data_IF_473306104028
#
_entry.id   IF_473306104028
#
_cell.length_a   1.000
_cell.length_b   1.000
_cell.length_c   1.000
_cell.angle_alpha   90.00
_cell.angle_beta   90.00
_cell.angle_gamma   90.00
#
_symmetry.space_group_name_H-M   'P 1'
#
loop_
_entity.id
_entity.type
_entity.pdbx_description
1 polymer ?
#
# COMPACT_ATOMS: atom_id res chain seq x y z
N UNK A 1 -10.04 23.00 17.29
CA UNK A 1 -9.27 24.14 17.47
C UNK A 1 -8.82 24.76 15.55
N UNK A 2 -8.67 23.76 14.72
CA UNK A 2 -7.91 24.49 13.25
C UNK A 2 -9.20 24.62 12.72
N UNK A 3 -10.11 23.59 12.60
CA UNK A 3 -11.83 23.59 12.21
C UNK A 3 -12.25 25.08 12.40
N UNK A 4 -11.86 25.85 13.53
CA UNK A 4 -13.22 26.99 13.86
C UNK A 4 -12.09 28.17 12.84
N UNK A 5 -10.38 28.16 13.12
CA UNK A 5 -9.90 29.33 12.45
C UNK A 5 -10.17 28.95 11.30
N UNK A 6 -10.24 27.82 9.83
CA UNK A 6 -10.66 27.70 8.55
C UNK A 6 -11.81 28.93 8.42
N UNK A 7 -12.71 28.08 9.60
CA UNK A 7 -14.19 28.90 9.42
C UNK A 7 -14.09 30.21 8.97
N UNK A 8 -13.41 30.59 10.03
CA UNK A 8 -13.08 32.41 10.18
C UNK A 8 -11.98 32.99 8.84
N UNK A 9 -11.39 32.63 8.88
CA UNK A 9 -10.53 32.72 7.52
C UNK A 9 -11.59 32.70 6.41
N UNK A 10 -12.44 31.67 6.05
CA UNK A 10 -13.21 31.78 5.05
C UNK A 10 -14.11 33.11 5.03
N UNK A 11 -14.80 33.05 5.98
CA UNK A 11 -15.64 34.28 5.99
C UNK A 11 -14.98 35.44 6.15
N UNK A 12 -13.62 35.76 6.93
CA UNK A 12 -13.29 36.93 5.97
C UNK A 12 -12.96 37.12 4.80
N UNK A 13 -12.50 35.73 4.11
CA UNK A 13 -12.29 35.81 2.85
C UNK A 13 -13.22 36.78 1.80
N UNK A 14 -14.41 36.37 2.26
CA UNK A 14 -15.57 36.68 1.70
C UNK A 14 -16.10 38.32 1.83
N UNK A 15 -15.71 38.69 2.86
CA UNK A 15 -15.84 40.31 3.14
C UNK A 15 -14.55 41.15 2.88
N UNK A 16 -13.52 40.76 2.00
CA UNK A 16 -12.69 41.45 1.61
C UNK A 16 -12.95 41.89 0.42
N UNK A 17 -13.17 43.10 0.12
CA UNK A 17 -13.47 44.03 -1.08
C UNK A 17 -12.50 43.98 -2.43
N UNK A 18 -12.33 43.22 -2.73
CA UNK A 18 -11.37 42.63 -3.60
C UNK A 18 -11.94 42.12 -5.09
N UNK A 19 -11.37 42.39 -6.34
CA UNK A 19 -11.75 42.16 -7.45
C UNK A 19 -11.49 40.09 -7.21
N UNK A 20 -12.55 39.54 -8.40
CA UNK A 20 -12.66 38.36 -7.88
C UNK A 20 -11.08 37.88 -8.71
N UNK A 21 -10.79 38.05 -9.58
CA UNK A 21 -9.41 37.66 -10.51
C UNK A 21 -8.46 37.68 -8.91
N UNK A 22 -8.27 39.05 -8.37
CA UNK A 22 -7.18 39.28 -7.53
C UNK A 22 -7.44 37.97 -6.26
N UNK A 23 -8.98 37.89 -5.85
CA UNK A 23 -8.99 36.81 -5.48
C UNK A 23 -8.47 35.16 -5.36
N UNK A 24 -8.60 34.66 -6.89
CA UNK A 24 -8.20 33.72 -7.33
C UNK A 24 -6.61 33.84 -7.33
N UNK A 25 -5.96 34.65 -7.71
CA UNK A 25 -4.25 34.64 -7.54
C UNK A 25 -4.00 34.53 -5.93
N UNK A 26 -4.60 35.18 -4.96
CA UNK A 26 -3.74 35.39 -3.46
C UNK A 26 -4.22 33.68 -3.61
N UNK A 27 -5.64 32.70 -3.15
CA UNK A 27 -5.68 31.70 -3.64
C UNK A 27 -5.08 30.28 -3.84
N UNK A 28 -4.46 31.21 -4.96
CA UNK A 28 -3.65 30.30 -5.58
C UNK A 28 -2.31 30.37 -5.31
N UNK A 29 -1.61 31.61 -4.74
CA UNK A 29 -0.04 32.10 -4.23
C UNK A 29 0.03 31.42 -2.53
N UNK A 30 -0.79 31.60 -2.05
CA UNK A 30 -1.23 30.78 -0.79
C UNK A 30 -1.42 28.89 -1.16
N UNK A 31 -1.80 28.67 -1.92
CA UNK A 31 -2.09 26.66 -2.30
C UNK A 31 -0.27 26.72 -2.76
N UNK A 32 0.33 27.56 -3.33
CA UNK A 32 1.74 27.40 -3.70
C UNK A 32 2.48 27.28 -2.80
N UNK A 33 2.79 28.34 -2.14
CA UNK A 33 3.24 28.85 -0.41
C UNK A 33 2.65 27.40 0.66
N UNK A 34 1.71 27.02 0.49
CA UNK A 34 1.58 26.15 1.35
C UNK A 34 1.95 24.14 1.18
N UNK A 35 2.23 24.12 -0.07
CA UNK A 35 2.62 23.11 -0.81
C UNK A 35 4.00 23.54 -0.90
N UNK A 36 4.48 24.44 -1.06
CA UNK A 36 6.06 24.50 -1.05
C UNK A 36 6.42 24.32 0.62
N UNK A 37 6.28 25.39 1.59
CA UNK A 37 6.19 25.30 2.56
C UNK A 37 6.12 24.11 3.70
N UNK A 38 5.24 22.82 2.64
CA UNK A 38 4.73 21.32 3.50
C UNK A 38 5.97 20.47 2.84
N UNK A 39 6.33 20.56 1.70
CA UNK A 39 7.40 19.81 1.03
C UNK A 39 8.61 20.17 1.57
N UNK A 40 9.36 21.44 1.96
CA UNK A 40 10.26 21.78 2.92
C UNK A 40 10.53 21.21 4.43
N UNK A 41 9.10 21.23 5.07
CA UNK A 41 8.87 20.97 6.63
C UNK A 41 9.31 19.19 6.56
N UNK A 42 8.74 18.55 5.36
CA UNK A 42 9.01 17.06 5.47
C UNK A 42 9.67 16.79 4.17
N UNK A 43 10.89 17.09 4.19
CA UNK A 43 11.12 16.33 2.66
C UNK A 43 11.91 15.12 2.67
N UNK A 44 12.24 14.97 3.38
CA UNK A 44 11.96 13.13 3.34
C UNK A 44 11.33 12.37 2.98
N UNK A 45 10.43 12.63 3.86
CA UNK A 45 8.89 12.02 3.34
C UNK A 45 8.21 12.15 2.28
N UNK A 46 8.57 13.49 1.08
CA UNK A 46 7.92 14.06 0.16
C UNK A 46 9.00 13.28 -0.82
N UNK A 47 10.23 12.90 -0.83
CA UNK A 47 11.20 12.67 -1.33
C UNK A 47 11.00 11.00 -1.64
N UNK A 48 10.81 10.55 -0.23
CA UNK A 48 10.21 9.25 -0.19
C UNK A 48 9.18 8.57 -0.71
N UNK A 49 7.95 9.62 -1.65
CA UNK A 49 6.96 9.42 -2.43
C UNK A 49 7.21 9.23 -3.82
N UNK A 50 8.12 10.34 -3.77
CA UNK A 50 8.64 10.86 -5.42
C UNK A 50 9.49 9.53 -6.09
N UNK A 51 10.40 8.75 -5.10
CA UNK A 51 10.79 6.94 -5.18
C UNK A 51 9.66 6.30 -5.51
N UNK A 52 8.35 6.64 -4.84
CA UNK A 52 7.20 5.56 -4.74
C UNK A 52 6.53 5.49 -6.31
N UNK A 53 6.34 6.79 -6.58
CA UNK A 53 5.88 7.78 -7.98
C UNK A 53 6.96 6.75 -9.11
N UNK A 54 8.07 7.18 -9.05
CA UNK A 54 8.94 6.54 -9.88
C UNK A 54 8.72 5.18 -10.31
N UNK A 55 8.87 4.67 -8.85
CA UNK A 55 8.69 2.57 -9.25
C UNK A 55 7.51 2.54 -9.86
N UNK A 56 6.28 3.18 -9.28
CA UNK A 56 5.18 3.04 -9.90
C UNK A 56 5.04 3.63 -11.33
N UNK A 57 5.55 4.27 -11.80
CA UNK A 57 5.64 4.82 -13.53
C UNK A 57 6.24 3.94 -14.31
N UNK A 58 6.58 2.94 -13.42
CA UNK A 58 7.52 2.30 -14.49
C UNK A 58 6.71 1.02 -14.55
N UNK A 59 5.89 0.29 -13.33
CA UNK A 59 4.96 -0.58 -13.80
C UNK A 59 3.71 -0.03 -14.72
N UNK A 60 3.95 1.18 -14.47
CA UNK A 60 2.55 1.96 -15.45
C UNK A 60 2.98 1.59 -17.11
N UNK A 61 3.90 1.60 -17.29
CA UNK A 61 4.83 1.56 -18.33
C UNK A 61 4.64 0.24 -19.11
N UNK A 62 5.11 -0.82 -18.31
CA UNK A 62 4.92 -2.84 -18.76
C UNK A 62 3.43 -2.77 -18.43
N UNK A 63 2.50 -2.14 -18.27
CA UNK A 63 1.29 -2.70 -18.65
C UNK A 63 0.63 -1.12 -18.70
N UNK A 64 0.66 -0.32 -19.79
CA UNK A 64 -0.10 1.05 -20.39
C UNK A 64 -1.86 1.11 -20.28
N UNK A 65 -1.86 -0.21 -21.35
CA UNK A 65 -3.57 -0.01 -21.73
C UNK A 65 -4.05 -0.56 -20.62
N UNK A 66 -4.32 -1.32 -19.92
CA UNK A 66 -4.84 -1.99 -19.19
C UNK A 66 -4.74 -2.40 -17.90
N UNK A 67 -3.40 -1.76 -17.75
CA UNK A 67 -3.15 -1.91 -16.04
C UNK A 67 -2.63 -3.64 -16.03
N UNK A 68 -2.17 -3.51 -14.50
CA UNK A 68 -2.00 -4.68 -13.57
C UNK A 68 -3.09 -5.42 -12.72
N UNK A 69 -4.01 -4.54 -13.19
CA UNK A 69 -5.49 -5.36 -12.20
C UNK A 69 -5.49 -4.65 -10.97
N UNK A 70 -6.33 -4.87 -9.88
CA UNK A 70 -6.72 -4.45 -8.36
C UNK A 70 -5.57 -5.01 -7.69
N UNK A 71 -5.30 -4.40 -6.72
CA UNK A 71 -4.21 -4.58 -5.76
C UNK A 71 -2.45 -5.07 -6.14
N UNK A 72 -2.43 -4.50 -7.73
CA UNK A 72 -1.13 -4.87 -8.11
C UNK A 72 -0.07 -4.54 -7.41
N UNK A 73 -0.09 -3.48 -6.52
CA UNK A 73 0.63 -2.16 -6.32
C UNK A 73 1.27 -2.94 -5.02
N UNK A 74 0.28 -3.71 -4.40
CA UNK A 74 0.89 -4.49 -3.23
C UNK A 74 1.06 -5.94 -3.26
N UNK A 75 1.37 -6.54 -5.10
CA UNK A 75 1.03 -7.55 -5.04
C UNK A 75 2.98 -7.39 -6.13
N UNK A 76 3.10 -6.82 -6.61
CA UNK A 76 4.50 -6.22 -6.87
C UNK A 76 5.59 -5.60 -6.55
N UNK A 77 4.84 -3.98 -6.51
CA UNK A 77 5.97 -2.61 -6.21
C UNK A 77 6.92 -3.14 -5.77
N UNK A 78 7.31 -3.53 -4.33
CA UNK A 78 8.42 -4.32 -4.02
C UNK A 78 9.33 -4.57 -4.73
N UNK A 79 9.00 -5.76 -5.40
CA UNK A 79 9.55 -5.94 -6.34
C UNK A 79 10.30 -4.62 -7.57
N UNK A 80 9.57 -3.90 -8.13
CA UNK A 80 10.04 -2.90 -8.84
C UNK A 80 10.67 -1.75 -8.13
N UNK A 81 10.73 -1.18 -6.72
CA UNK A 81 11.44 -0.93 -6.05
C UNK A 81 12.71 -1.33 -6.08
N UNK A 82 13.03 -2.86 -5.10
CA UNK A 82 14.02 -3.63 -5.52
C UNK A 82 14.67 -3.53 -6.98
N UNK A 83 14.63 -3.77 -7.83
CA UNK A 83 14.93 -3.67 -9.22
C UNK A 83 15.48 -2.23 -9.42
N UNK A 84 14.93 -1.19 -9.14
CA UNK A 84 15.53 -0.02 -8.85
C UNK A 84 16.51 0.28 -8.20
N UNK A 85 16.46 0.04 -6.89
CA UNK A 85 17.45 0.18 -6.36
C UNK A 85 18.81 -0.74 -6.31
N UNK A 86 18.71 -2.24 -6.92
CA UNK A 86 19.42 -2.93 -7.54
C UNK A 86 20.34 -2.20 -8.49
N UNK A 87 19.89 -1.65 -9.62
CA UNK A 87 20.26 -0.65 -10.43
C UNK A 87 21.09 0.43 -10.21
N UNK A 88 20.81 1.26 -8.86
CA UNK A 88 20.89 2.25 -8.28
C UNK A 88 21.68 2.70 -6.88
N UNK A 89 22.32 1.62 -6.54
CA UNK A 89 22.63 1.81 -5.09
C UNK A 89 22.86 2.73 -3.98
N UNK A 90 23.70 3.92 -4.87
CA UNK A 90 24.18 4.99 -4.51
C UNK A 90 23.11 6.35 -4.30
N UNK A 91 21.55 6.02 -5.15
CA UNK A 91 21.07 6.42 -4.70
C UNK A 91 20.14 7.21 -3.52
N UNK A 92 20.24 9.17 -3.64
CA UNK A 92 19.70 9.64 -2.46
C UNK A 92 18.45 8.97 -1.93
N UNK A 93 17.86 8.13 -2.86
CA UNK A 93 16.46 7.68 -2.49
C UNK A 93 17.03 6.38 -1.89
N UNK A 94 17.95 5.51 -1.77
CA UNK A 94 17.69 4.29 -0.88
C UNK A 94 17.34 4.05 0.38
N UNK A 95 18.13 5.43 0.85
CA UNK A 95 17.88 5.21 2.85
C UNK A 95 16.47 6.14 2.95
N UNK A 96 15.70 6.05 1.81
CA UNK A 96 14.43 6.79 1.96
C UNK A 96 13.97 5.68 1.76
N UNK A 97 14.00 4.66 0.84
CA UNK A 97 12.95 3.82 0.43
C UNK A 97 12.75 2.71 2.40
N UNK A 98 11.17 2.09 2.26
CA UNK A 98 10.77 1.00 3.01
C UNK A 98 9.81 0.30 2.58
N UNK A 99 9.36 -0.22 3.21
CA UNK A 99 8.30 -0.94 2.79
C UNK A 99 6.90 -0.84 2.85
N UNK A 100 6.36 -0.65 1.23
CA UNK A 100 5.06 -0.14 1.46
C UNK A 100 4.30 -0.60 0.53
N UNK A 101 3.27 -0.09 0.88
CA UNK A 101 1.53 -1.08 0.45
C UNK A 101 0.47 -0.01 -0.41
N UNK A 102 0.63 1.18 -0.43
CA UNK A 102 0.24 2.61 -1.40
C UNK A 102 1.37 3.12 -2.20
N UNK A 103 0.75 3.53 -3.08
CA UNK A 103 1.51 4.67 -4.18
C UNK A 103 0.81 5.93 -3.26
N UNK A 104 0.46 6.23 -2.11
CA UNK A 104 -0.24 7.64 -1.85
C UNK A 104 -0.74 8.98 -2.90
N UNK A 105 -1.35 7.82 -3.74
CA UNK A 105 -2.44 8.31 -5.00
C UNK A 105 -2.96 7.91 -5.87
N UNK A 106 -4.17 7.74 -5.52
CA UNK A 106 -5.20 7.36 -6.24
C UNK A 106 -5.35 7.12 -7.56
N UNK A 107 -4.72 8.58 -8.33
CA UNK A 107 -4.81 8.66 -10.06
C UNK A 107 -4.03 7.84 -10.25
N UNK A 108 -2.32 7.42 -9.68
CA UNK A 108 -1.72 6.99 -9.97
C UNK A 108 -1.75 5.18 -9.87
N UNK A 109 -2.53 5.13 -8.81
CA UNK A 109 -3.04 3.69 -8.41
C UNK A 109 -4.01 2.89 -9.31
N UNK A 110 -4.71 4.19 -10.02
CA UNK A 110 -6.02 3.85 -11.11
C UNK A 110 -5.08 3.52 -11.86
N UNK A 111 -4.25 4.45 -12.85
CA UNK A 111 -3.61 4.30 -14.02
C UNK A 111 -2.54 2.62 -13.34
N UNK A 112 -1.71 2.74 -12.62
CA UNK A 112 -1.41 1.25 -12.25
C UNK A 112 -1.88 0.13 -12.36
N UNK A 113 -3.59 -0.15 -11.83
CA UNK A 113 -4.47 -1.01 -11.79
C UNK A 113 -5.43 -1.42 -12.84
N UNK A 114 -5.50 0.02 -13.74
CA UNK A 114 -6.64 -0.42 -14.80
C UNK A 114 -6.21 0.23 -16.30
N UNK A 115 -4.96 1.01 -15.99
CA UNK A 115 -4.11 1.67 -17.39
C UNK A 115 -4.82 2.88 -18.09
N UNK A 116 -4.72 2.98 -18.85
CA UNK A 116 -4.80 4.46 -19.65
C UNK A 116 -6.50 4.16 -19.80
N UNK A 117 -7.34 2.89 -19.84
CA UNK A 117 -8.26 2.92 -19.67
C UNK A 117 -9.26 3.60 -18.53
N UNK A 118 -9.08 2.97 -17.52
CA UNK A 118 -9.00 3.44 -15.89
C UNK A 118 -8.83 5.59 -15.78
N UNK A 119 -8.07 5.66 -16.78
CA UNK A 119 -7.77 7.46 -16.54
C UNK A 119 -9.01 7.75 -17.20
N UNK A 120 -9.01 7.28 -18.87
CA UNK A 120 -10.08 7.60 -19.26
C UNK A 120 -11.45 7.36 -19.03
N UNK A 121 -12.16 6.16 -17.79
CA UNK A 121 -13.24 6.25 -17.52
C UNK A 121 -13.42 7.35 -16.46
N UNK A 122 -12.49 7.75 -15.48
CA UNK A 122 -12.09 8.50 -14.36
C UNK A 122 -12.62 9.91 -14.89
N UNK A 123 -12.10 10.53 -15.74
CA UNK A 123 -12.07 11.43 -16.51
C UNK A 123 -13.38 12.14 -17.23
N UNK A 124 -14.02 10.67 -18.00
CA UNK A 124 -15.41 10.72 -18.64
C UNK A 124 -16.30 11.09 -17.46
N UNK A 125 -16.17 10.19 -16.02
CA UNK A 125 -17.15 10.30 -15.40
C UNK A 125 -17.09 11.47 -14.24
N UNK A 126 -15.78 12.19 -14.07
CA UNK A 126 -15.76 13.62 -14.18
C UNK A 126 -16.41 14.39 -14.46
N UNK A 127 -15.81 14.85 -15.73
CA UNK A 127 -16.96 15.31 -16.57
C UNK A 127 -18.28 15.32 -17.13
N UNK A 128 -18.45 13.85 -16.57
CA UNK A 128 -20.44 13.79 -17.04
C UNK A 128 -20.97 14.40 -15.46
N UNK A 129 -20.18 14.24 -13.93
CA UNK A 129 -20.54 15.16 -13.20
C UNK A 129 -21.03 16.32 -13.48
N UNK A 130 -19.86 17.11 -14.04
CA UNK A 130 -19.86 18.57 -13.94
C UNK A 130 -20.95 19.34 -14.94
N UNK A 131 -21.29 18.20 -15.95
CA UNK A 131 -21.78 18.61 -17.14
C UNK A 131 -23.82 18.05 -16.33
N UNK A 132 -23.86 17.14 -15.40
CA UNK A 132 -25.03 17.30 -14.85
C UNK A 132 -25.13 18.32 -13.64
N UNK A 133 -24.26 18.77 -13.14
CA UNK A 133 -24.63 19.81 -12.07
C UNK A 133 -24.84 21.11 -12.76
N UNK A 134 -24.39 21.96 -14.28
CA UNK A 134 -24.53 22.42 -14.34
C UNK A 134 -25.70 22.79 -15.40
N UNK A 135 -25.97 21.20 -15.67
CA UNK A 135 -27.49 20.97 -15.83
C UNK A 135 -28.70 21.28 -15.25
N UNK A 136 -29.09 21.42 -14.37
CA UNK A 136 -29.78 21.47 -12.85
C UNK A 136 -29.22 22.26 -11.84
N UNK A 137 -28.43 23.12 -11.72
CA UNK A 137 -28.03 23.93 -10.79
C UNK A 137 -28.56 24.08 -9.78
N UNK A 138 -28.23 23.62 -8.30
CA UNK A 138 -29.08 23.73 -7.18
C UNK A 138 -27.66 23.71 -5.75
N UNK A 139 -28.06 23.95 -4.62
CA UNK A 139 -27.32 24.62 -3.71
C UNK A 139 -26.40 23.01 -2.93
N UNK A 140 -27.65 22.01 -3.00
CA UNK A 140 -27.76 20.72 -2.62
C UNK A 140 -26.25 20.04 -3.10
N UNK A 141 -26.74 19.91 -4.91
CA UNK A 141 -25.44 20.08 -5.86
C UNK A 141 -23.80 20.51 -5.51
N UNK A 142 -24.14 21.54 -5.48
CA UNK A 142 -22.75 22.27 -5.43
C UNK A 142 -21.83 21.80 -4.22
N UNK A 143 -22.73 21.62 -2.95
CA UNK A 143 -22.45 21.03 -1.81
C UNK A 143 -21.34 19.72 -1.89
N UNK A 144 -22.01 18.76 -2.75
CA UNK A 144 -21.59 17.21 -3.23
C UNK A 144 -20.60 17.59 -4.21
N UNK A 145 -20.30 18.21 -4.72
CA UNK A 145 -19.55 19.09 -5.80
C UNK A 145 -18.26 19.07 -5.03
N UNK A 146 -18.42 19.95 -4.27
CA UNK A 146 -17.17 20.41 -3.33
C UNK A 146 -16.56 19.42 -2.30
N UNK A 147 -17.75 18.81 -1.82
CA UNK A 147 -17.33 17.38 -0.86
C UNK A 147 -16.04 16.67 -2.10
N UNK A 148 -17.21 16.07 -3.53
CA UNK A 148 -16.29 15.18 -4.31
C UNK A 148 -14.75 16.15 -4.89
N UNK A 149 -14.57 17.24 -4.43
CA UNK A 149 -13.39 18.18 -5.06
C UNK A 149 -12.34 18.10 -3.89
N UNK A 150 -13.20 18.07 -2.57
CA UNK A 150 -11.75 17.77 -1.23
C UNK A 150 -11.37 16.16 -1.42
N UNK A 151 -12.02 15.03 -1.66
CA UNK A 151 -11.85 13.96 -2.01
C UNK A 151 -10.37 13.84 -2.98
N UNK A 152 -11.07 14.40 -4.09
CA UNK A 152 -9.85 14.43 -5.48
C UNK A 152 -8.84 15.16 -4.90
N UNK A 153 -8.85 16.18 -3.97
CA UNK A 153 -7.52 16.90 -3.70
C UNK A 153 -6.92 16.03 -2.96
N UNK A 154 -7.49 15.23 -1.73
CA UNK A 154 -6.89 14.30 -0.40
C UNK A 154 -6.43 13.10 -1.54
N UNK A 155 -7.05 12.95 -2.37
CA UNK A 155 -6.38 11.75 -3.49
C UNK A 155 -5.11 11.84 -4.17
N UNK A 156 -4.45 13.23 -4.34
CA UNK A 156 -3.35 13.57 -5.24
C UNK A 156 -2.38 13.00 -3.68
N UNK A 157 -2.58 13.10 -2.46
CA UNK A 157 -1.19 12.93 -1.83
C UNK A 157 -1.56 11.59 -0.59
N UNK A 158 -2.39 11.21 -0.82
CA UNK A 158 -3.06 10.11 0.23
C UNK A 158 -3.73 9.03 -0.50
N UNK A 159 -4.47 7.97 0.31
CA UNK A 159 -4.98 6.77 -0.18
C UNK A 159 -6.62 6.56 0.47
N UNK A 160 -7.38 7.87 0.19
CA UNK A 160 -8.79 7.90 1.15
C UNK A 160 -10.04 6.66 0.91
N UNK A 161 -9.48 6.38 -0.73
CA UNK A 161 -10.52 5.46 -1.12
C UNK A 161 -10.62 3.77 -1.17
N UNK A 162 -9.61 3.85 -0.09
CA UNK A 162 -8.93 2.50 1.05
C UNK A 162 -10.33 2.51 1.88
N UNK A 163 -10.88 3.41 2.44
CA UNK A 163 -11.38 3.49 3.46
C UNK A 163 -12.95 3.14 3.23
N UNK A 164 -13.66 2.49 3.51
CA UNK A 164 -15.19 2.36 2.99
C UNK A 164 -16.28 3.39 3.65
N UNK A 165 -15.65 4.00 4.41
CA UNK A 165 -16.60 5.39 4.81
C UNK A 165 -16.74 6.78 3.51
N UNK A 166 -15.24 6.97 3.15
CA UNK A 166 -15.08 7.74 1.87
C UNK A 166 -16.08 7.52 0.65
N UNK A 167 -16.20 5.74 0.51
CA UNK A 167 -17.10 5.19 -1.14
C UNK A 167 -18.29 5.48 -0.39
N UNK A 168 -18.82 5.63 0.52
CA UNK A 168 -20.31 6.03 1.29
C UNK A 168 -20.48 7.42 0.81
N UNK A 169 -19.68 8.22 1.50
CA UNK A 169 -19.85 9.72 1.54
C UNK A 169 -19.60 10.24 -0.58
N UNK A 170 -18.59 9.66 -1.43
CA UNK A 170 -18.70 9.33 -2.53
C UNK A 170 -19.85 9.04 -3.26
N UNK A 171 -20.45 8.40 -2.93
CA UNK A 171 -21.70 7.55 -3.69
C UNK A 171 -22.69 8.82 -3.37
N UNK A 172 -22.82 8.84 -2.26
CA UNK A 172 -24.02 10.02 -1.81
C UNK A 172 -23.88 11.34 -2.56
N UNK A 173 -22.81 11.87 -2.85
CA UNK A 173 -22.25 13.07 -3.47
C UNK A 173 -22.68 12.73 -4.56
N UNK A 174 -22.16 11.67 -5.77
CA UNK A 174 -22.54 11.47 -6.95
C UNK A 174 -24.01 11.38 -7.17
N UNK A 175 -24.92 10.59 -6.45
CA UNK A 175 -26.45 10.35 -6.03
C UNK A 175 -26.82 12.00 -6.29
N UNK A 176 -26.28 12.98 -5.18
CA UNK A 176 -27.15 14.17 -5.19
C UNK A 176 -26.88 15.05 -6.65
N UNK A 177 -25.95 15.06 -7.14
CA UNK A 177 -25.71 15.55 -8.55
C UNK A 177 -26.46 14.93 -9.69
N UNK A 178 -26.86 13.19 -9.61
CA UNK A 178 -27.00 12.99 -10.80
C UNK A 178 -29.00 12.84 -10.26
N UNK A 179 -28.95 13.58 -9.13
CA UNK A 179 -30.70 13.42 -8.91
C UNK A 179 -30.84 14.23 -9.55
N UNK A 180 -32.49 14.22 -10.43
CA UNK A 180 -33.50 14.93 -11.16
C UNK A 180 -32.34 15.44 -12.43
N UNK A 181 -31.18 15.31 -12.71
CA UNK A 181 -30.45 14.96 -14.29
C UNK A 181 -31.34 14.05 -14.94
N UNK A 182 -31.47 13.09 -14.72
CA UNK A 182 -32.18 12.01 -15.50
C UNK A 182 -33.59 11.72 -15.05
N UNK A 183 -34.71 11.63 -16.13
CA UNK A 183 -35.71 10.91 -15.30
C UNK A 183 -35.97 9.65 -15.94
N UNK A 184 -35.47 8.58 -15.24
CA UNK A 184 -35.43 6.99 -15.50
C UNK A 184 -36.39 6.49 -15.60
N UNK A 185 -37.49 6.39 -16.58
CA UNK A 185 -38.51 5.88 -16.52
C UNK A 185 -38.73 4.27 -16.49
N UNK A 186 -38.38 3.74 -15.17
CA UNK A 186 -37.98 2.16 -14.95
C UNK A 186 -39.78 1.61 -14.81
N UNK A 187 -39.91 0.34 -16.07
CA UNK A 187 -41.38 -0.08 -15.48
C UNK A 187 -41.20 -0.79 -13.72
N UNK A 188 -42.41 -0.81 -13.39
CA UNK A 188 -42.86 -1.04 -11.96
C UNK A 188 -42.28 -2.06 -11.66
N UNK A 189 -42.33 -3.21 -12.48
CA UNK A 189 -42.53 -4.45 -12.30
C UNK A 189 -40.40 -5.13 -12.58
N UNK A 190 -39.95 -4.05 -13.33
CA UNK A 190 -38.02 -3.93 -13.70
C UNK A 190 -37.58 -3.66 -12.07
N UNK A 191 -38.48 -2.45 -11.80
CA UNK A 191 -38.01 -1.66 -10.18
C UNK A 191 -38.50 -3.23 -9.45
N UNK A 192 -39.16 -3.11 -8.74
CA UNK A 192 -39.65 -4.83 -7.71
C UNK A 192 -38.64 -5.73 -7.88
N UNK A 193 -38.46 -6.59 -9.37
CA UNK A 193 -37.24 -7.45 -9.62
C UNK A 193 -36.09 -6.79 -9.00
N UNK A 194 -35.53 -5.94 -9.20
CA UNK A 194 -34.32 -4.51 -9.07
C UNK A 194 -34.41 -4.81 -7.50
N UNK A 195 -35.38 -4.73 -6.77
CA UNK A 195 -35.41 -4.20 -5.29
C UNK A 195 -35.10 -5.73 -4.37
N UNK A 196 -36.26 -6.89 -5.08
CA UNK A 196 -35.78 -7.92 -4.80
C UNK A 196 -34.50 -8.70 -4.73
N UNK A 197 -33.82 -8.14 -6.12
CA UNK A 197 -32.45 -9.16 -6.78
C UNK A 197 -31.25 -8.19 -5.37
N UNK A 198 -31.36 -7.08 -5.40
CA UNK A 198 -30.51 -6.46 -4.41
C UNK A 198 -30.64 -6.74 -2.30
N UNK A 199 -31.96 -7.17 -2.32
CA UNK A 199 -32.11 -7.59 -1.14
C UNK A 199 -31.39 -8.89 -1.15
N UNK A 200 -31.59 -10.09 -1.47
CA UNK A 200 -30.96 -10.97 -1.90
C UNK A 200 -29.28 -11.26 -1.87
N UNK A 201 -29.16 -10.28 -2.63
CA UNK A 201 -27.49 -10.26 -2.82
C UNK A 201 -27.19 -9.23 -1.74
N UNK A 202 -28.03 -8.24 -0.92
CA UNK A 202 -27.30 -7.75 0.33
C UNK A 202 -27.53 -8.68 1.26
N UNK A 203 -28.20 -9.71 1.65
CA UNK A 203 -28.13 -11.20 2.52
C UNK A 203 -27.13 -11.73 2.05
N UNK A 204 -26.84 -12.22 1.02
CA UNK A 204 -25.38 -13.15 0.67
C UNK A 204 -24.18 -12.53 1.08
N UNK A 205 -24.10 -11.22 0.73
CA UNK A 205 -22.85 -10.38 1.19
C UNK A 205 -22.84 -10.10 2.26
N UNK A 206 -23.95 -9.89 3.40
CA UNK A 206 -24.04 -9.71 4.62
C UNK A 206 -23.83 -11.11 4.99
N UNK A 207 -24.46 -12.57 4.89
CA UNK A 207 -23.64 -13.63 5.43
C UNK A 207 -21.72 -13.97 5.24
N UNK A 208 -21.78 -13.90 4.05
CA UNK A 208 -20.00 -14.15 4.04
C UNK A 208 -19.30 -13.15 4.44
N UNK A 209 -19.68 -11.80 4.64
CA UNK A 209 -19.42 -10.39 5.59
C UNK A 209 -19.42 -11.34 7.17
N UNK A 210 -20.38 -11.71 7.70
CA UNK A 210 -20.26 -12.62 9.31
C UNK A 210 -19.54 -13.59 9.15
N UNK A 211 -19.32 -14.76 8.24
CA UNK A 211 -18.62 -15.65 7.72
C UNK A 211 -16.94 -15.00 7.80
N UNK A 212 -16.14 -14.16 7.09
CA UNK A 212 -15.11 -13.53 7.14
C UNK A 212 -14.82 -13.15 8.50
N UNK A 213 -15.66 -12.19 9.43
CA UNK A 213 -15.66 -11.50 10.43
C UNK A 213 -14.85 -12.99 11.66
N UNK A 214 -16.31 -13.76 11.80
CA UNK A 214 -16.18 -14.88 12.44
C UNK A 214 -14.55 -15.51 12.66
N UNK A 215 -14.00 -15.71 11.04
CA UNK A 215 -12.81 -16.16 10.88
C UNK A 215 -11.73 -15.34 11.20
N UNK A 216 -11.83 -14.24 11.17
CA UNK A 216 -11.12 -13.17 11.09
C UNK A 216 -10.88 -12.54 12.68
N UNK A 217 -11.67 -12.94 13.77
CA UNK A 217 -11.75 -13.43 15.31
C UNK A 217 -11.18 -14.56 15.59
N UNK A 218 -11.05 -15.22 14.91
CA UNK A 218 -10.41 -17.26 15.21
C UNK A 218 -9.14 -16.88 15.17
N UNK A 219 -8.93 -16.58 14.20
CA UNK A 219 -7.73 -16.25 13.44
C UNK A 219 -6.61 -15.01 14.37
N UNK A 220 -7.51 -13.71 15.23
CA UNK A 220 -6.38 -12.71 16.04
C UNK A 220 -6.27 -13.38 16.95
N UNK A 221 -7.25 -14.54 17.51
CA UNK A 221 -6.83 -15.36 19.28
C UNK A 221 -5.40 -15.84 18.29
N UNK A 222 -5.38 -16.89 17.80
CA UNK A 222 -4.18 -17.73 17.06
C UNK A 222 -3.18 -16.92 16.71
N UNK A 223 -3.02 -15.50 16.29
CA UNK A 223 -2.05 -14.94 15.96
C UNK A 223 -1.43 -14.30 17.61
N UNK A 224 -2.13 -13.91 17.94
CA UNK A 224 -1.79 -13.52 19.11
C UNK A 224 -1.15 -14.03 20.45
N UNK A 225 -1.40 -15.58 20.56
CA UNK A 225 -1.14 -16.70 21.45
C UNK A 225 -0.84 -17.93 20.57
N UNK A 226 0.43 -17.41 19.90
CA UNK A 226 1.11 -18.75 18.98
C UNK A 226 1.87 -19.46 19.61
N UNK A 227 0.46 -21.08 20.22
CA UNK A 227 0.83 -22.46 20.57
C UNK A 227 1.13 -23.25 19.45
N UNK A 228 1.87 -24.26 19.93
CA UNK A 228 2.42 -25.79 19.13
C UNK A 228 0.92 -25.94 18.40
N UNK A 229 -0.31 -25.89 18.75
CA UNK A 229 -1.91 -26.20 18.06
C UNK A 229 -2.05 -25.65 17.40
N UNK A 230 -1.51 -24.62 16.62
CA UNK A 230 -1.80 -23.85 15.82
C UNK A 230 -2.18 -23.53 14.44
N UNK A 231 -1.25 -24.44 13.89
CA UNK A 231 -1.38 -25.18 12.12
C UNK A 231 -2.74 -25.22 12.11
N UNK A 232 -3.66 -26.57 13.06
CA UNK A 232 -4.78 -26.86 12.35
C UNK A 232 -5.72 -25.97 12.08
N UNK A 233 -5.66 -24.98 13.38
CA UNK A 233 -6.73 -23.78 13.50
C UNK A 233 -6.16 -22.89 11.55
N UNK A 234 -5.66 -22.83 11.60
CA UNK A 234 -4.58 -22.30 10.47
C UNK A 234 -5.34 -23.05 9.19
N UNK A 235 -5.23 -24.00 8.62
CA UNK A 235 -5.61 -24.70 7.75
C UNK A 235 -7.47 -24.52 7.91
N UNK A 236 -7.79 -24.89 9.23
CA UNK A 236 -9.42 -25.30 8.97
C UNK A 236 -9.79 -23.48 8.33
N UNK A 237 -9.45 -22.33 8.35
CA UNK A 237 -9.32 -21.00 7.96
C UNK A 237 -9.09 -20.55 6.43
N UNK A 238 -8.30 -21.42 6.53
CA UNK A 238 -7.69 -21.49 4.90
C UNK A 238 -9.17 -21.55 4.05
N UNK A 239 -9.98 -22.21 3.48
CA UNK A 239 -11.01 -21.98 2.85
C UNK A 239 -12.08 -20.51 2.64
N UNK A 240 -11.56 -19.74 3.92
CA UNK A 240 -12.46 -18.05 3.90
C UNK A 240 -11.36 -17.41 4.41
N UNK A 241 -10.31 -17.78 4.60
CA UNK A 241 -9.66 -16.26 4.94
C UNK A 241 -7.75 -16.75 3.58
N UNK A 242 -7.67 -18.13 2.62
CA UNK A 242 -6.79 -18.29 1.63
C UNK A 242 -6.73 -17.02 0.55
N UNK A 243 -7.47 -16.16 0.32
CA UNK A 243 -6.66 -15.13 -0.23
C UNK A 243 -6.22 -13.68 0.50
N UNK A 244 -6.50 -13.72 1.73
CA UNK A 244 -5.90 -12.71 2.43
C UNK A 244 -4.43 -12.75 3.04
N UNK A 245 -3.22 -11.75 2.47
CA UNK A 245 -1.92 -11.95 2.17
C UNK A 245 -1.02 -12.25 3.66
N UNK A 246 -2.04 -11.33 4.56
CA UNK A 246 -1.73 -11.50 5.95
C UNK A 246 -1.32 -13.05 6.69
N UNK A 247 -2.83 -13.45 6.09
CA UNK A 247 -3.18 -14.23 6.90
C UNK A 247 -2.54 -15.55 6.40
N UNK A 248 -2.19 -15.66 5.09
CA UNK A 248 -0.99 -16.61 4.40
C UNK A 248 0.19 -16.11 5.21
N UNK A 249 1.07 -15.31 5.13
CA UNK A 249 2.43 -14.78 5.65
C UNK A 249 2.23 -15.71 7.35
N UNK A 250 0.97 -15.45 8.23
CA UNK A 250 1.06 -16.28 9.34
C UNK A 250 1.37 -17.63 9.43
N UNK A 251 0.23 -17.85 8.52
CA UNK A 251 0.30 -19.26 8.65
C UNK A 251 1.56 -20.11 7.43
N UNK A 252 2.41 -19.17 6.83
CA UNK A 252 3.64 -20.17 6.73
C UNK A 252 4.22 -19.68 7.51
N UNK A 253 4.44 -18.56 8.91
CA UNK A 253 5.33 -18.35 9.69
C UNK A 253 4.85 -19.58 10.80
N UNK A 254 3.77 -19.25 11.57
CA UNK A 254 3.90 -21.06 12.20
C UNK A 254 3.94 -22.34 11.34
N UNK A 255 3.99 -22.91 10.31
CA UNK A 255 4.61 -24.12 9.57
C UNK A 255 5.52 -23.71 9.56
N UNK A 256 6.69 -22.93 9.22
CA UNK A 256 8.03 -22.65 9.44
C UNK A 256 8.47 -23.09 10.86
N UNK A 257 7.96 -22.50 11.99
CA UNK A 257 8.12 -22.74 13.51
C UNK A 257 8.00 -24.02 13.89
N UNK A 258 7.32 -24.97 13.43
CA UNK A 258 6.99 -26.24 13.17
C UNK A 258 8.28 -27.25 12.12
N UNK A 259 9.01 -26.61 11.65
CA UNK A 259 9.40 -27.23 11.00
C UNK A 259 8.49 -28.12 9.39
N UNK A 260 7.59 -27.76 9.56
CA UNK A 260 6.99 -28.09 8.41
C UNK A 260 7.80 -27.56 6.78
N UNK A 261 8.76 -27.51 6.97
CA UNK A 261 9.31 -26.84 5.52
C UNK A 261 8.37 -26.87 4.25
N UNK A 262 8.16 -27.72 3.66
CA UNK A 262 7.52 -27.96 2.15
C UNK A 262 6.10 -27.14 2.08
N UNK A 263 5.26 -27.47 3.42
CA UNK A 263 4.46 -26.76 3.17
C UNK A 263 4.42 -25.10 3.51
N UNK A 264 5.15 -24.68 4.67
CA UNK A 264 5.53 -23.69 4.84
C UNK A 264 5.79 -22.70 3.54
N UNK A 265 6.75 -23.47 2.97
CA UNK A 265 7.18 -22.71 1.67
C UNK A 265 6.16 -22.84 0.08
N UNK A 266 5.41 -23.60 0.51
CA UNK A 266 4.11 -23.61 -0.22
C UNK A 266 2.99 -22.47 0.18
N UNK A 267 2.82 -22.49 0.98
CA UNK A 267 1.76 -21.03 1.51
C UNK A 267 2.57 -19.68 1.68
N UNK A 268 3.94 -19.93 1.66
CA UNK A 268 4.71 -18.32 1.36
C UNK A 268 4.54 -18.32 0.26
N UNK A 269 4.77 -19.09 -0.94
CA UNK A 269 4.81 -18.83 -2.40
C UNK A 269 3.41 -18.24 -2.46
N UNK A 270 2.49 -18.98 -2.06
CA UNK A 270 1.14 -18.34 -2.54
C UNK A 270 1.29 -17.43 -1.97
N UNK A 271 1.14 -16.63 -0.48
CA UNK A 271 1.37 -15.39 -0.37
C UNK A 271 1.85 -13.96 -1.00
N UNK A 272 2.99 -14.71 -1.82
CA UNK A 272 3.48 -13.52 -2.50
C UNK A 272 3.30 -13.45 -3.85
N UNK A 273 2.08 -14.51 -4.06
CA UNK A 273 1.53 -14.07 -5.61
C UNK A 273 0.28 -12.45 -5.06
N UNK A 274 0.23 -12.27 -3.73
CA UNK A 274 -1.03 -11.19 -3.37
C UNK A 274 0.13 -10.33 -3.10
N UNK A 275 1.00 -10.69 -2.25
CA UNK A 275 2.10 -9.64 -1.89
C UNK A 275 3.52 -9.42 -1.93
N UNK A 276 4.14 -8.72 -2.21
CA UNK A 276 5.59 -8.48 -2.54
C UNK A 276 6.24 -7.64 -1.13
N UNK A 277 6.31 -8.59 -0.45
CA UNK A 277 6.62 -8.33 1.08
C UNK A 277 8.08 -8.00 1.38
N UNK A 278 9.22 -7.13 2.27
CA UNK A 278 10.89 -7.62 2.89
C UNK A 278 10.73 -8.32 3.86
N UNK A 279 9.64 -8.55 4.98
CA UNK A 279 9.26 -10.02 5.70
C UNK A 279 9.18 -11.16 4.97
N UNK A 280 8.74 -11.13 4.11
CA UNK A 280 7.82 -12.60 3.48
C UNK A 280 9.33 -13.18 2.69
N UNK A 281 10.00 -12.06 2.00
CA UNK A 281 11.51 -12.67 1.44
C UNK A 281 12.21 -13.04 2.61
N UNK A 282 12.47 -12.68 3.79
CA UNK A 282 13.33 -12.80 4.63
C UNK A 282 12.62 -14.36 4.88
N UNK A 283 11.84 -14.92 5.31
CA UNK A 283 11.18 -15.81 5.68
C UNK A 283 11.35 -17.12 4.08
N UNK A 284 11.07 -16.98 3.18
CA UNK A 284 11.43 -17.40 1.89
C UNK A 284 12.81 -17.50 1.77
N UNK A 285 13.67 -17.02 2.27
CA UNK A 285 15.11 -16.96 2.59
C UNK A 285 15.43 -17.61 3.84
N UNK A 286 15.04 -17.66 4.97
CA UNK A 286 15.49 -18.71 5.88
C UNK A 286 14.54 -20.18 6.19
N UNK A 287 13.28 -20.47 4.89
CA UNK A 287 12.95 -21.69 4.57
C UNK A 287 13.59 -21.93 3.38
N UNK A 288 14.48 -21.57 2.45
CA UNK A 288 15.53 -22.14 1.76
C UNK A 288 16.69 -22.59 2.68
N UNK A 289 17.04 -21.70 3.27
CA UNK A 289 18.26 -22.17 3.71
C UNK A 289 18.28 -23.41 4.50
N UNK A 290 17.21 -23.40 5.20
CA UNK A 290 17.03 -24.70 6.13
C UNK A 290 16.53 -26.18 5.55
N UNK A 291 15.93 -25.67 4.20
CA UNK A 291 16.04 -26.50 2.92
C UNK A 291 17.65 -27.11 2.57
N UNK A 292 18.46 -26.34 2.88
CA UNK A 292 19.98 -26.29 2.41
C UNK A 292 20.08 -25.80 0.61
N UNK A 293 19.36 -24.98 0.34
CA UNK A 293 19.09 -24.34 -0.87
C UNK A 293 19.61 -22.80 -0.97
N UNK A 294 21.32 -22.91 -0.51
CA UNK A 294 21.66 -21.42 -0.21
C UNK A 294 21.73 -20.81 -1.56
N UNK A 295 21.73 -21.17 -2.65
CA UNK A 295 21.35 -19.92 -3.64
C UNK A 295 20.25 -19.40 -3.71
N UNK A 296 19.08 -19.71 -3.33
CA UNK A 296 17.54 -19.08 -3.34
C UNK A 296 17.67 -18.39 -1.96
N UNK A 297 18.30 -19.23 -0.72
CA UNK A 297 18.27 -17.94 0.22
C UNK A 297 19.03 -17.24 -0.14
N UNK A 298 20.11 -17.02 -0.67
CA UNK A 298 20.59 -15.70 -1.02
C UNK A 298 19.80 -14.66 -1.74
N UNK A 299 19.57 -15.15 -2.64
CA UNK A 299 18.61 -14.79 -3.79
C UNK A 299 17.45 -13.48 -2.47
N UNK A 300 16.80 -14.63 -2.00
CA UNK A 300 15.62 -13.77 -1.41
C UNK A 300 16.35 -13.01 -0.72
N UNK A 301 17.07 -13.00 0.48
CA UNK A 301 17.68 -12.22 1.05
C UNK A 301 18.50 -10.75 0.38
N UNK A 302 18.87 -11.02 -0.52
CA UNK A 302 19.30 -9.90 -1.45
C UNK A 302 18.12 -8.85 -2.10
N UNK A 303 17.07 -9.27 -2.03
CA UNK A 303 15.95 -9.17 -2.98
C UNK A 303 15.50 -8.63 -1.75
N UNK A 304 15.21 -8.85 -0.49
CA UNK A 304 14.79 -7.89 1.04
C UNK A 304 15.65 -7.11 1.11
N UNK A 305 17.13 -7.03 0.90
CA UNK A 305 18.18 -5.95 1.09
C UNK A 305 17.68 -4.74 -0.02
N UNK A 306 17.32 -4.93 -1.15
CA UNK A 306 17.47 -4.05 -1.81
C UNK A 306 15.65 -3.64 -2.00
N UNK A 307 14.56 -4.25 -1.75
CA UNK A 307 13.24 -3.44 -1.06
C UNK A 307 13.36 -2.81 0.07
N UNK A 308 14.35 -2.58 1.11
CA UNK A 308 14.51 -1.76 2.42
C UNK A 308 15.68 -2.09 2.39
N UNK A 309 16.71 -0.84 1.43
CA UNK A 309 18.67 -0.97 1.53
C UNK A 309 18.41 -0.28 3.11
N UNK A 310 18.06 0.57 3.92
CA UNK A 310 18.48 0.98 5.24
C UNK A 310 18.13 0.12 6.23
N UNK A 311 17.65 -1.20 6.07
CA UNK A 311 17.74 -2.74 7.17
C UNK A 311 18.32 -3.31 6.81
N UNK A 312 19.65 -3.71 8.40
CA UNK A 312 20.63 -4.52 8.30
C UNK A 312 20.43 -5.90 8.28
N UNK A 313 18.97 -6.78 8.85
CA UNK A 313 18.96 -7.79 8.77
C UNK A 313 19.07 -8.48 7.74
N UNK A 314 19.02 -8.60 6.14
CA UNK A 314 19.04 -9.00 5.12
C UNK A 314 20.18 -9.16 5.01
N UNK A 315 21.39 -8.31 5.10
CA UNK A 315 22.63 -8.27 5.03
C UNK A 315 23.60 -9.07 6.13
N UNK A 316 22.85 -9.56 7.12
CA UNK A 316 23.22 -9.84 8.23
C UNK A 316 22.99 -11.50 7.94
N UNK A 317 21.75 -11.76 7.37
CA UNK A 317 21.20 -13.16 6.86
C UNK A 317 22.50 -13.51 5.96
N UNK A 318 22.82 -13.10 5.27
CA UNK A 318 23.77 -13.08 3.87
C UNK A 318 24.61 -13.98 4.99
N UNK A 319 25.19 -12.88 5.51
CA UNK A 319 26.52 -13.00 5.97
C UNK A 319 26.53 -14.17 7.43
N UNK A 320 25.74 -14.73 7.89
CA UNK A 320 25.43 -15.74 8.25
C UNK A 320 25.13 -16.76 7.23
N UNK A 321 24.97 -17.01 6.67
CA UNK A 321 24.61 -18.00 5.13
C UNK A 321 26.26 -18.33 4.72
N UNK A 322 26.89 -17.64 4.58
CA UNK A 322 28.26 -17.60 4.07
C UNK A 322 29.13 -18.56 5.08
N UNK A 323 28.77 -17.78 6.74
CA UNK A 323 29.60 -18.29 7.58
C UNK A 323 29.12 -20.05 7.72
N UNK A 324 27.61 -20.03 7.33
CA UNK A 324 27.23 -21.41 7.48
C UNK A 324 27.84 -22.52 6.42
N UNK A 325 28.31 -22.07 5.37
CA UNK A 325 28.46 -22.72 4.49
C UNK A 325 30.48 -22.62 4.47
N UNK A 326 30.90 -22.17 4.77
CA UNK A 326 32.17 -22.09 5.04
C UNK A 326 32.95 -21.07 4.49
N UNK A 327 32.76 -20.20 3.78
CA UNK A 327 32.89 -19.41 2.71
C UNK A 327 33.21 -18.08 3.63
N UNK A 328 34.73 -18.49 3.89
CA UNK A 328 35.47 -17.11 4.92
C UNK A 328 35.33 -15.94 4.10
N UNK A 329 35.64 -15.32 2.93
CA UNK A 329 35.92 -14.90 2.16
C UNK A 329 34.98 -13.72 1.84
N UNK A 330 33.68 -14.47 1.31
CA UNK A 330 32.70 -13.51 1.44
C UNK A 330 31.85 -13.58 2.76
N UNK A 331 31.84 -14.32 3.58
CA UNK A 331 31.63 -13.71 4.60
C UNK A 331 32.53 -12.45 5.77
N UNK A 332 33.83 -12.43 5.27
CA UNK A 332 34.45 -11.51 5.54
C UNK A 332 34.02 -10.22 4.85
N UNK A 333 33.82 -10.15 3.53
CA UNK A 333 33.19 -8.93 2.77
C UNK A 333 32.17 -8.28 2.98
N UNK A 334 31.04 -9.46 3.85
CA UNK A 334 29.42 -8.78 4.41
C UNK A 334 29.85 -8.56 5.49
N UNK A 335 31.15 -9.16 6.60
CA UNK A 335 31.05 -8.51 7.91
C UNK A 335 31.26 -6.75 7.51
N UNK A 336 32.29 -6.35 6.37
CA UNK A 336 33.23 -5.42 6.25
C UNK A 336 31.62 -4.62 6.53
N UNK A 337 30.69 -4.80 4.65
CA UNK A 337 29.74 -3.90 4.58
C UNK A 337 28.67 -3.53 5.90
N UNK A 338 28.12 -4.46 6.36
CA UNK A 338 27.78 -4.52 7.74
C UNK A 338 28.29 -3.41 8.50
N UNK A 339 29.61 -3.15 8.81
CA UNK A 339 29.71 -2.52 9.84
C UNK A 339 29.88 -0.85 9.10
N UNK A 340 30.82 -1.27 7.81
CA UNK A 340 30.46 0.39 7.34
C UNK A 340 28.97 1.01 6.74
N UNK A 341 28.03 0.42 6.75
CA UNK A 341 26.73 1.08 6.64
C UNK A 341 26.35 1.77 7.50
N UNK A 342 26.21 3.01 6.13
CA UNK A 342 25.60 3.78 7.58
C UNK A 342 24.15 3.69 7.82
N UNK A 343 23.88 4.22 9.34
CA UNK A 343 22.47 4.08 10.27
C UNK A 343 21.60 5.01 9.95
N UNK A 344 20.68 4.95 9.27
CA UNK A 344 18.89 6.05 9.32
C UNK A 344 18.74 6.15 10.35
N UNK A 345 18.55 5.34 10.80
CA UNK A 345 17.71 5.43 12.83
C UNK A 345 17.99 4.45 13.37
N UNK A 346 18.68 4.58 14.80
CA UNK A 346 19.54 3.50 15.31
C UNK A 346 18.12 2.76 16.10
N UNK A 347 18.58 1.66 16.32
CA UNK A 347 17.91 0.59 17.28
C UNK A 347 18.89 -0.59 17.72
N UNK A 348 18.39 -1.35 18.66
CA UNK A 348 18.64 -2.38 18.91
C UNK A 348 19.03 -3.91 18.45
N UNK A 349 18.49 -3.99 17.18
CA UNK A 349 18.92 -4.58 16.18
C UNK A 349 19.89 -4.43 15.60
N UNK A 350 20.15 -3.20 15.41
CA UNK A 350 21.47 -2.99 14.63
C UNK A 350 22.52 -3.07 15.60
N UNK A 351 22.21 -2.69 16.84
CA UNK A 351 23.32 -2.56 17.52
C UNK A 351 23.69 -3.96 17.67
N UNK A 352 23.24 -5.02 18.20
CA UNK A 352 23.17 -6.19 18.03
C UNK A 352 23.88 -6.97 17.23
N UNK A 353 23.12 -6.59 15.58
CA UNK A 353 24.03 -7.18 14.35
C UNK A 353 25.44 -6.70 14.59
N UNK A 354 25.46 -5.38 14.72
CA UNK A 354 27.34 -4.52 14.49
C UNK A 354 28.25 -5.35 15.58
N UNK A 355 27.37 -5.52 16.75
CA UNK A 355 28.35 -5.88 18.01
C UNK A 355 28.62 -7.63 17.97
N UNK A 356 27.67 -7.97 17.41
CA UNK A 356 28.38 -9.94 16.94
C UNK A 356 28.61 -10.19 15.61
N UNK A 357 29.00 -9.41 14.50
CA UNK A 357 29.91 -9.18 13.37
C UNK A 357 31.31 -9.07 13.41
N UNK A 358 31.46 -7.92 14.86
CA UNK A 358 32.79 -7.48 15.41
C UNK A 358 33.61 -8.71 16.08
N UNK A 359 32.24 -9.20 16.84
CA UNK A 359 33.32 -10.34 17.75
C UNK A 359 33.51 -11.19 16.91
N UNK A 360 32.74 -11.57 16.02
CA UNK A 360 32.79 -13.28 14.93
C UNK A 360 34.11 -12.68 14.02
N UNK A 361 34.79 -11.23 13.57
CA UNK A 361 35.86 -10.72 13.22
C UNK A 361 37.15 -11.08 14.25
N UNK A 362 37.21 -10.59 15.62
CA UNK A 362 38.16 -10.76 16.60
C UNK A 362 38.60 -12.14 16.97
N UNK A 363 37.37 -13.38 16.56
CA UNK A 363 37.99 -14.64 16.91
C UNK A 363 38.34 -15.11 16.17
N UNK A 364 38.45 -14.76 14.62
CA UNK A 364 39.49 -15.25 13.42
C UNK A 364 41.03 -14.97 13.88
#
# INVERSE_FOLDING_TARGET
MIGGMAIICVELYKRLPIRINFKVIITCCLFISLLFGSYFLKKDSADGRLLIWNCSWRMIIDSPMYGHGFDAFRAHYMDYQANYLSQYPNNEYAMLADNVISPFNEYLNVALSCGFLGVLILVFGVLFLIVCYYKDYKYEKRVALLSLLGIAVFSMFSYPLKYPFVWIVMYFDVYVILRGSFIWVIPSLVKRILCVVAIIAGMVVFYKLCMRIDAEYKWNAIAYFPTNENVRAYKDLMPILGDDPYFLYNYAVALYGKGCLEESLNVALQCRTYWADYDLELLLGDIYLDKNEHIEAESHYRKASFMCPSRFTPLYKIYSLYRRIGDGKEATAMAQLILEKPIKIQSNTIDFIKAQVRRDLELK
#
